data_IF_087647355899
#
_entry.id   IF_087647355899
#
_cell.length_a   1.000
_cell.length_b   1.000
_cell.length_c   1.000
_cell.angle_alpha   90.00
_cell.angle_beta   90.00
_cell.angle_gamma   90.00
#
_symmetry.space_group_name_H-M   'P 1'
#
loop_
_entity.id
_entity.type
_entity.pdbx_description
1 polymer ?
#
# COMPACT_ATOMS: atom_id res chain seq x y z
N UNK A 1 33.67 -15.06 4.36
CA UNK A 1 33.01 -13.30 4.79
C UNK A 1 32.81 -12.49 3.78
N UNK A 2 33.10 -12.27 2.32
CA UNK A 2 33.33 -11.49 1.01
C UNK A 2 32.45 -10.68 0.54
N UNK A 3 31.48 -10.85 0.87
CA UNK A 3 29.84 -10.11 0.23
C UNK A 3 30.18 -8.82 -0.19
N UNK A 4 30.70 -7.61 0.86
CA UNK A 4 30.68 -6.44 0.71
C UNK A 4 32.10 -6.28 -0.18
N UNK A 5 33.21 -6.83 0.22
CA UNK A 5 34.18 -6.89 -0.85
C UNK A 5 33.62 -6.97 -1.79
N UNK A 6 33.18 -8.06 -2.37
CA UNK A 6 33.01 -8.74 -4.08
C UNK A 6 32.03 -7.41 -4.77
N UNK A 7 31.07 -6.50 -3.80
CA UNK A 7 30.15 -5.57 -4.48
C UNK A 7 31.05 -4.50 -4.58
N UNK A 8 31.78 -4.11 -3.73
CA UNK A 8 32.85 -3.18 -3.82
C UNK A 8 33.74 -3.66 -5.37
N UNK A 9 34.38 -4.95 -5.64
CA UNK A 9 35.31 -5.37 -6.60
C UNK A 9 34.58 -5.14 -7.82
N UNK A 10 33.15 -5.43 -7.48
CA UNK A 10 31.94 -4.98 -8.90
C UNK A 10 31.58 -3.86 -9.16
N UNK A 11 32.24 -2.81 -8.42
CA UNK A 11 31.66 -1.21 -8.36
C UNK A 11 30.08 -0.99 -8.37
N UNK A 12 29.32 -2.12 -7.47
CA UNK A 12 28.11 -2.05 -6.93
C UNK A 12 28.13 -1.29 -5.01
N UNK A 13 29.41 -1.43 -4.83
CA UNK A 13 29.27 -0.67 -3.62
C UNK A 13 30.31 0.92 -3.41
N UNK A 14 29.38 1.78 -2.82
CA UNK A 14 30.11 3.14 -2.73
C UNK A 14 29.86 3.64 -1.41
N UNK A 15 30.63 3.52 -0.66
CA UNK A 15 30.76 4.26 0.99
C UNK A 15 31.44 5.68 1.25
N UNK A 16 30.49 6.51 1.56
CA UNK A 16 30.20 7.76 1.42
C UNK A 16 30.45 8.25 3.40
N UNK A 17 31.76 8.95 3.53
CA UNK A 17 31.79 8.88 4.64
C UNK A 17 32.01 10.49 5.26
N UNK A 18 31.45 10.62 6.81
CA UNK A 18 31.76 11.84 6.97
C UNK A 18 30.35 12.40 6.78
N UNK A 19 29.38 11.45 6.85
CA UNK A 19 27.65 12.31 6.97
C UNK A 19 27.20 12.64 7.99
N UNK A 20 27.34 13.25 8.62
CA UNK A 20 27.01 13.94 10.17
C UNK A 20 26.55 15.46 9.58
N UNK A 21 25.96 16.10 10.97
CA UNK A 21 25.59 17.14 10.67
C UNK A 21 26.62 18.03 11.91
N UNK A 22 27.18 19.22 12.10
CA UNK A 22 28.16 19.95 12.62
C UNK A 22 27.43 20.10 14.26
N UNK A 23 27.88 20.25 15.25
CA UNK A 23 27.41 19.57 16.77
C UNK A 23 25.91 19.47 16.91
N UNK A 24 26.07 17.65 17.29
CA UNK A 24 25.22 16.98 17.21
C UNK A 24 24.73 17.42 18.59
N UNK A 25 23.30 17.36 18.47
CA UNK A 25 22.51 18.00 19.46
C UNK A 25 22.19 16.79 20.46
N UNK A 26 22.62 15.67 19.82
CA UNK A 26 22.18 14.23 20.83
C UNK A 26 20.20 13.76 20.90
N UNK A 27 19.59 14.93 20.20
CA UNK A 27 18.16 14.53 20.29
C UNK A 27 17.83 13.39 19.19
N UNK A 28 17.07 12.31 19.54
CA UNK A 28 16.54 11.30 18.66
C UNK A 28 15.62 12.31 17.97
N UNK A 29 14.35 13.02 18.19
CA UNK A 29 13.58 13.46 17.65
C UNK A 29 14.10 14.49 16.48
N UNK A 30 15.02 14.96 16.77
CA UNK A 30 16.04 16.47 16.47
C UNK A 30 17.00 15.76 14.76
N UNK A 31 17.39 14.81 15.27
CA UNK A 31 17.87 14.03 14.24
C UNK A 31 17.21 13.36 13.37
N UNK A 32 16.04 12.84 13.80
CA UNK A 32 15.26 12.24 12.64
C UNK A 32 14.29 13.14 11.84
N UNK A 33 14.13 14.56 12.61
CA UNK A 33 13.51 15.58 11.68
C UNK A 33 14.20 16.18 11.01
N UNK A 34 16.01 16.20 10.82
CA UNK A 34 16.67 16.52 10.15
C UNK A 34 16.98 15.74 8.74
N UNK A 35 16.65 14.59 9.12
CA UNK A 35 16.65 13.16 7.78
C UNK A 35 15.64 13.26 7.69
N UNK A 36 14.56 13.67 7.88
CA UNK A 36 12.60 12.75 7.23
C UNK A 36 12.47 14.56 6.55
N UNK A 37 13.04 15.55 6.57
CA UNK A 37 13.34 16.92 6.08
C UNK A 37 13.99 17.28 5.19
N UNK A 38 15.26 16.98 5.65
CA UNK A 38 16.62 17.22 4.88
C UNK A 38 17.09 19.06 4.91
N UNK A 39 16.55 19.03 6.44
CA UNK A 39 16.94 20.36 6.54
C UNK A 39 18.43 20.34 7.32
N UNK A 40 19.25 21.73 7.27
CA UNK A 40 20.26 21.85 7.89
C UNK A 40 20.00 21.99 9.48
N UNK A 41 21.10 21.86 10.18
CA UNK A 41 20.88 21.30 11.42
C UNK A 41 20.32 22.88 12.54
N UNK A 42 20.27 24.12 12.05
CA UNK A 42 19.94 24.96 12.53
C UNK A 42 18.69 25.62 11.83
N UNK A 43 17.84 24.89 10.92
CA UNK A 43 16.52 25.10 10.05
C UNK A 43 15.58 24.00 10.45
N UNK A 44 14.08 24.37 10.91
CA UNK A 44 13.10 23.84 10.84
C UNK A 44 12.47 24.08 9.52
N UNK A 45 11.91 22.69 8.99
CA UNK A 45 11.30 22.95 7.83
C UNK A 45 9.71 21.93 8.58
N UNK A 46 9.04 22.45 8.03
CA UNK A 46 7.25 21.72 7.96
C UNK A 46 7.11 20.98 7.07
N UNK A 47 7.91 20.61 6.37
CA UNK A 47 8.04 19.37 4.87
C UNK A 47 8.84 18.36 4.96
N UNK A 48 9.01 17.26 4.50
CA UNK A 48 10.16 16.09 4.07
C UNK A 48 10.35 16.65 2.70
N UNK A 49 11.73 15.98 2.61
CA UNK A 49 12.06 16.48 1.36
C UNK A 49 11.15 15.00 0.34
N UNK A 50 10.99 13.73 0.91
CA UNK A 50 10.09 12.75 -0.21
C UNK A 50 8.62 13.44 -0.02
N UNK A 51 8.07 13.90 0.93
CA UNK A 51 6.97 15.13 0.49
C UNK A 51 6.92 16.14 -0.64
N UNK A 52 8.47 16.58 -0.41
CA UNK A 52 8.30 17.59 -1.22
C UNK A 52 8.71 17.43 -2.64
N UNK A 53 8.99 16.17 -2.87
CA UNK A 53 10.05 15.59 -4.55
C UNK A 53 8.30 14.75 -4.95
N UNK A 54 7.69 14.35 -4.07
CA UNK A 54 6.04 13.92 -4.74
C UNK A 54 4.98 14.86 -5.14
N UNK A 55 5.31 16.08 -4.22
CA UNK A 55 4.49 16.99 -4.67
C UNK A 55 4.55 17.79 -5.80
N UNK A 56 6.09 17.62 -6.49
CA UNK A 56 6.55 17.88 -7.38
C UNK A 56 6.64 17.12 -9.10
N UNK A 57 6.59 15.98 -8.40
CA UNK A 57 5.98 14.93 -9.42
C UNK A 57 4.52 14.73 -9.38
N UNK A 58 4.13 14.77 -8.86
CA UNK A 58 2.57 14.46 -8.77
C UNK A 58 1.69 16.20 -7.88
N UNK A 59 1.15 16.99 -9.24
CA UNK A 59 1.18 18.29 -8.87
C UNK A 59 -0.43 18.11 -8.45
N UNK A 60 -0.77 18.58 -7.64
CA UNK A 60 -2.42 19.23 -7.11
C UNK A 60 -2.69 18.06 -6.09
N UNK A 61 -1.94 16.65 -5.85
CA UNK A 61 -2.54 15.86 -5.02
C UNK A 61 -2.82 16.68 -3.29
N UNK A 62 -3.74 16.55 -2.95
CA UNK A 62 -4.84 14.40 -2.93
C UNK A 62 -5.91 15.39 -4.11
N UNK A 63 -6.12 16.30 -4.53
CA UNK A 63 -7.42 16.85 -5.87
C UNK A 63 -6.63 15.82 -6.98
N UNK A 64 -7.49 14.72 -7.38
CA UNK A 64 -7.54 14.08 -8.55
C UNK A 64 -6.82 12.59 -8.42
N UNK A 65 -6.41 12.62 -7.13
CA UNK A 65 -5.94 11.32 -6.61
C UNK A 65 -6.95 10.85 -5.66
N UNK A 66 -7.16 9.07 -5.70
CA UNK A 66 -6.51 8.41 -6.65
C UNK A 66 -7.44 8.30 -8.24
N UNK A 67 -6.85 8.05 -9.38
CA UNK A 67 -7.73 8.17 -10.25
C UNK A 67 -7.48 6.64 -11.42
N UNK A 68 -8.08 6.67 -12.68
CA UNK A 68 -8.21 5.67 -13.07
C UNK A 68 -6.91 5.17 -14.12
N UNK A 69 -5.55 6.35 -14.01
CA UNK A 69 -4.38 6.46 -14.63
C UNK A 69 -3.56 5.74 -13.58
N UNK A 70 -3.83 6.21 -12.16
CA UNK A 70 -2.87 5.90 -11.13
C UNK A 70 -3.94 5.50 -9.78
N UNK A 71 -4.29 4.30 -9.37
CA UNK A 71 -4.94 4.10 -8.35
C UNK A 71 -4.47 3.82 -7.13
N UNK A 72 -3.14 3.20 -8.03
CA UNK A 72 -2.34 3.35 -6.18
C UNK A 72 -1.62 4.77 -5.45
N UNK A 73 -1.73 4.45 -3.96
CA UNK A 73 -0.98 5.22 -3.30
C UNK A 73 0.28 5.85 -4.19
N UNK A 74 0.75 7.00 -3.56
CA UNK A 74 2.39 7.48 -3.96
C UNK A 74 3.49 7.32 -3.65
N UNK A 75 3.42 6.81 -1.78
CA UNK A 75 4.23 6.35 -1.11
C UNK A 75 2.99 5.37 0.29
N UNK A 76 4.31 4.60 0.27
CA UNK A 76 3.67 3.30 2.13
C UNK A 76 4.72 3.79 2.94
N UNK A 77 4.57 4.07 3.81
CA UNK A 77 4.89 4.07 5.51
C UNK A 77 4.84 2.68 6.15
N UNK A 78 5.95 1.94 6.71
CA UNK A 78 5.18 0.68 8.18
C UNK A 78 5.78 0.86 8.65
N UNK A 79 5.38 0.28 9.69
CA UNK A 79 5.91 0.47 11.38
C UNK A 79 5.11 1.51 12.01
N UNK A 80 4.15 2.43 11.13
CA UNK A 80 3.98 3.56 12.04
C UNK A 80 2.88 4.64 11.25
N UNK A 81 2.85 5.80 12.14
CA UNK A 81 2.01 6.70 11.15
C UNK A 81 2.70 7.43 10.19
N UNK A 82 2.02 8.41 9.16
CA UNK A 82 3.21 9.32 8.12
C UNK A 82 3.81 10.42 8.84
N UNK A 83 4.94 10.16 9.08
CA UNK A 83 5.67 11.24 9.51
C UNK A 83 6.16 12.29 8.83
N UNK A 84 7.09 13.22 8.67
CA UNK A 84 7.34 14.41 7.90
C UNK A 84 7.94 14.31 6.97
N UNK A 85 8.81 13.66 6.83
CA UNK A 85 9.43 12.83 5.38
C UNK A 85 8.80 12.80 4.13
N UNK A 86 6.76 12.57 4.59
CA UNK A 86 6.31 11.94 3.32
C UNK A 86 5.05 12.94 3.17
N UNK A 87 5.62 14.13 4.48
CA UNK A 87 4.54 15.22 4.05
C UNK A 87 4.90 16.88 3.66
N UNK A 88 4.12 17.17 3.24
CA UNK A 88 4.28 18.52 2.24
C UNK A 88 2.94 19.59 3.15
N UNK A 89 3.75 20.74 3.69
CA UNK A 89 3.01 21.61 4.23
C UNK A 89 1.77 20.98 5.25
N UNK A 90 2.01 19.98 5.69
CA UNK A 90 0.60 19.31 6.38
C UNK A 90 -0.36 18.25 5.71
N UNK A 91 0.09 18.11 4.20
CA UNK A 91 -0.81 17.00 3.76
C UNK A 91 0.30 15.82 2.96
N UNK A 92 -0.33 14.88 3.70
CA UNK A 92 0.22 13.42 3.66
C UNK A 92 0.39 12.78 2.47
N UNK A 93 1.27 12.71 1.55
CA UNK A 93 1.41 12.37 0.66
C UNK A 93 1.54 10.69 0.48
N UNK A 94 1.79 10.24 1.61
CA UNK A 94 1.36 8.42 1.64
C UNK A 94 0.42 8.04 2.46
N UNK A 95 0.12 6.56 2.52
CA UNK A 95 -0.40 5.70 3.21
C UNK A 95 0.77 4.88 4.44
N UNK A 96 -0.33 5.06 5.85
CA UNK A 96 0.98 4.13 6.25
C UNK A 96 0.22 2.76 6.41
N UNK A 97 0.82 1.99 6.91
CA UNK A 97 0.74 0.46 7.61
C UNK A 97 1.80 0.18 8.64
N UNK A 98 0.47 -0.47 9.52
CA UNK A 98 1.20 -1.31 10.75
C UNK A 98 2.33 -2.13 10.93
N UNK A 99 1.95 -3.01 10.34
CA UNK A 99 2.78 -4.41 9.72
C UNK A 99 3.18 -4.65 8.52
N UNK A 100 3.70 -5.69 8.09
CA UNK A 100 3.88 -6.25 6.53
C UNK A 100 3.20 -7.38 6.29
N UNK A 101 2.25 -7.94 7.66
CA UNK A 101 1.78 -9.09 7.91
C UNK A 101 0.01 -8.60 7.74
N UNK A 102 -0.07 -7.38 7.69
CA UNK A 102 -1.45 -7.68 7.79
C UNK A 102 -1.77 -7.34 6.11
N UNK A 103 -3.22 -7.82 5.89
CA UNK A 103 -3.73 -7.50 4.50
C UNK A 103 -3.56 -6.35 4.24
N UNK A 104 -2.79 -5.36 2.95
CA UNK A 104 -3.08 -4.18 2.59
C UNK A 104 -5.16 -4.21 2.73
N UNK A 105 -5.70 -3.98 3.51
CA UNK A 105 -7.21 -3.53 4.17
C UNK A 105 -6.41 -2.10 4.72
N UNK A 106 -6.65 -1.42 3.59
CA UNK A 106 -6.98 0.25 3.86
C UNK A 106 -8.25 -0.07 4.35
N UNK A 107 -8.76 -0.47 5.44
CA UNK A 107 -9.69 -0.28 5.72
C UNK A 107 -11.19 0.66 6.29
N UNK A 108 -10.31 2.12 5.79
CA UNK A 108 -10.77 3.17 5.92
C UNK A 108 -10.33 4.25 4.70
N UNK A 109 -9.65 4.23 4.33
CA UNK A 109 -8.59 4.96 2.76
C UNK A 109 -9.06 4.59 1.45
N UNK A 110 -9.35 5.37 0.81
CA UNK A 110 -10.46 5.40 -0.87
C UNK A 110 -9.26 4.44 -1.71
N UNK A 111 -8.10 4.06 -0.96
CA UNK A 111 -7.11 3.08 -1.82
C UNK A 111 -7.33 1.81 -1.64
N UNK A 112 -8.02 1.51 -2.90
CA UNK A 112 -8.50 -0.55 -2.67
C UNK A 112 -7.21 -1.03 -3.71
N UNK A 113 -6.59 -1.54 -3.16
CA UNK A 113 -5.46 -1.99 -3.93
C UNK A 113 -6.69 -3.49 -4.73
N UNK A 114 -6.50 -3.46 -6.35
CA UNK A 114 -7.08 -4.54 -6.68
C UNK A 114 -6.13 -5.52 -7.08
N UNK A 115 -5.45 -5.74 -6.53
CA UNK A 115 -4.04 -7.18 -6.13
C UNK A 115 -5.04 -7.99 -5.10
N UNK A 116 -5.19 -7.34 -4.02
CA UNK A 116 -5.85 -8.01 -3.03
C UNK A 116 -7.84 -8.99 -3.57
N UNK A 117 -7.65 -8.41 -4.15
CA UNK A 117 -8.78 -9.13 -4.92
C UNK A 117 -8.25 -10.48 -5.96
N UNK A 118 -7.54 -10.47 -6.51
CA UNK A 118 -6.87 -11.32 -7.26
C UNK A 118 -5.81 -12.50 -6.90
N UNK A 119 -5.04 -12.49 -5.98
CA UNK A 119 -4.24 -13.38 -4.97
C UNK A 119 -5.16 -14.07 -4.05
N UNK A 120 -6.40 -13.75 -3.86
CA UNK A 120 -7.42 -14.47 -3.01
C UNK A 120 -8.05 -16.11 -3.58
N UNK A 121 -7.33 -16.47 -5.17
CA UNK A 121 -7.86 -17.24 -5.81
C UNK A 121 -7.04 -18.12 -6.33
N UNK A 122 -5.23 -17.84 -5.55
CA UNK A 122 -4.24 -19.00 -5.91
C UNK A 122 -3.84 -20.22 -5.25
N UNK A 123 -4.79 -19.94 -3.91
CA UNK A 123 -4.74 -21.35 -3.44
C UNK A 123 -6.15 -22.08 -3.72
N UNK A 124 -6.34 -22.68 -4.65
CA UNK A 124 -7.09 -23.80 -5.60
C UNK A 124 -8.60 -23.23 -6.00
N UNK A 125 -8.27 -22.41 -6.27
CA UNK A 125 -9.44 -22.57 -7.40
C UNK A 125 -9.18 -21.48 -8.79
N UNK A 126 -8.94 -22.32 -9.84
CA UNK A 126 -9.06 -22.19 -11.30
C UNK A 126 -10.67 -21.15 -11.68
N UNK A 127 -10.54 -20.07 -10.64
CA UNK A 127 -12.08 -19.49 -11.68
C UNK A 127 -11.76 -19.74 -13.26
N UNK A 128 -11.90 -20.40 -14.21
CA UNK A 128 -11.85 -19.65 -15.63
C UNK A 128 -13.00 -18.88 -15.94
N UNK A 129 -13.17 -18.01 -16.52
CA UNK A 129 -14.05 -17.20 -16.70
C UNK A 129 -15.27 -17.36 -16.54
N UNK A 130 -16.17 -16.81 -15.49
CA UNK A 130 -17.44 -16.92 -15.50
C UNK A 130 -18.00 -15.41 -16.17
N UNK A 131 -18.52 -15.85 -16.99
CA UNK A 131 -19.86 -15.28 -17.74
C UNK A 131 -20.83 -15.51 -16.72
N UNK A 132 -21.90 -14.71 -16.53
CA UNK A 132 -22.88 -15.10 -15.97
C UNK A 132 -23.65 -16.04 -15.58
N UNK A 133 -23.58 -16.98 -16.94
CA UNK A 133 -24.76 -17.77 -17.91
C UNK A 133 -24.88 -19.41 -17.41
N UNK A 134 -23.39 -19.70 -16.79
CA UNK A 134 -22.70 -20.98 -16.75
C UNK A 134 -23.36 -21.45 -15.73
N UNK A 135 -24.19 -22.78 -15.69
CA UNK A 135 -25.11 -23.19 -14.44
C UNK A 135 -23.82 -24.00 -13.74
N UNK A 136 -24.02 -23.85 -12.64
CA UNK A 136 -23.10 -24.74 -11.50
C UNK A 136 -23.27 -26.14 -11.41
N UNK A 137 -22.40 -26.61 -11.40
CA UNK A 137 -22.50 -28.40 -11.76
C UNK A 137 -21.57 -28.85 -10.45
N UNK A 138 -22.32 -29.73 -9.48
CA UNK A 138 -21.70 -30.52 -8.23
C UNK A 138 -20.93 -31.39 -8.88
N UNK A 139 -19.67 -32.22 -8.75
CA UNK A 139 -19.45 -33.88 -9.11
C UNK A 139 -18.58 -33.87 -7.79
N UNK A 140 -19.03 -35.68 -7.75
CA UNK A 140 -18.54 -36.49 -6.43
C UNK A 140 -17.25 -36.99 -7.32
N UNK A 141 -16.38 -37.43 -6.38
CA UNK A 141 -15.44 -38.61 -6.36
C UNK A 141 -14.81 -39.15 -7.53
N UNK A 142 -16.31 -39.94 -8.04
CA UNK A 142 -15.94 -40.93 -9.42
C UNK A 142 -16.54 -40.15 -10.43
N UNK A 143 -16.23 -38.97 -10.66
CA UNK A 143 -16.24 -38.02 -11.74
C UNK A 143 -17.75 -37.67 -12.38
N UNK A 144 -18.92 -38.13 -11.97
CA UNK A 144 -20.71 -37.62 -11.85
C UNK A 144 -20.80 -36.44 -11.68
N UNK A 145 -21.45 -35.81 -12.76
CA UNK A 145 -21.68 -34.39 -12.48
C UNK A 145 -22.91 -34.09 -12.72
N UNK A 146 -23.86 -33.57 -11.78
CA UNK A 146 -25.08 -33.65 -11.33
C UNK A 146 -25.13 -31.87 -11.33
N UNK A 147 -26.40 -31.35 -12.41
CA UNK A 147 -26.46 -29.82 -12.17
C UNK A 147 -27.09 -29.15 -11.03
N UNK A 148 -26.56 -28.50 -9.91
CA UNK A 148 -27.33 -27.76 -9.08
C UNK A 148 -28.31 -27.00 -9.71
N UNK A 149 -29.69 -27.25 -9.32
CA UNK A 149 -30.88 -26.18 -9.93
C UNK A 149 -30.87 -25.01 -8.62
N UNK A 150 -30.64 -24.10 -8.69
CA UNK A 150 -30.59 -22.81 -7.89
C UNK A 150 -32.12 -22.93 -7.06
N UNK A 151 -32.07 -22.73 -5.74
CA UNK A 151 -32.90 -22.66 -4.93
C UNK A 151 -33.46 -21.26 -5.66
N UNK A 152 -35.09 -21.80 -5.42
CA UNK A 152 -35.79 -20.30 -5.55
C UNK A 152 -35.74 -19.66 -4.18
N UNK A 153 -35.53 -18.29 -5.07
CA UNK A 153 -35.34 -17.24 -3.30
C UNK A 153 -37.31 -16.94 -3.27
N UNK A 154 -37.29 -17.07 -1.60
CA UNK A 154 -38.22 -16.97 -1.27
C UNK A 154 -38.61 -15.49 -1.29
N UNK A 155 -40.56 -14.84 -2.03
CA UNK A 155 -40.72 -13.93 -1.94
C UNK A 155 -40.99 -12.94 -0.80
N UNK A 156 -40.14 -11.57 -0.81
CA UNK A 156 -39.98 -10.26 -0.26
C UNK A 156 -41.79 -9.96 -0.14
N UNK A 157 -42.80 -10.05 1.04
CA UNK A 157 -43.80 -8.76 1.29
C UNK A 157 -45.17 -8.84 1.10
N UNK A 158 -45.28 -9.42 2.34
CA UNK A 158 -47.14 -9.81 2.65
C UNK A 158 -47.47 -8.58 3.98
N UNK A 159 -47.80 -7.67 4.24
CA UNK A 159 -48.61 -6.99 5.03
C UNK A 159 -49.93 -7.29 5.00
N UNK A 160 -50.15 -8.17 5.75
CA UNK A 160 -51.71 -8.37 6.29
C UNK A 160 -52.12 -8.42 8.03
N UNK A 161 -52.69 -7.40 8.19
CA UNK A 161 -53.49 -7.67 9.76
C UNK A 161 -54.34 -8.58 9.96
N UNK A 162 -54.30 -8.87 11.39
CA UNK A 162 -55.58 -8.90 12.13
C UNK A 162 -54.77 -9.42 13.35
#
# INVERSE_FOLDING_TARGET
MSGMQDLWDDGKLAIVQGVSYPDPNFSHFRATDIYETGADANQLLSSGWTGRYLNFEYPNYPAGYPNTEMPDPLAIRVGGAVGSGLQYMGVSMGVAINNTTDPLNLAGNIYLDPAAAQWRWQVGLRAAGATPDRPVRRCDRSGRCERLQPEHPLPHGQCAGR
#
